data_IF_413820252223
#
_entry.id   IF_413820252223
#
_cell.length_a   1.000
_cell.length_b   1.000
_cell.length_c   1.000
_cell.angle_alpha   90.00
_cell.angle_beta   90.00
_cell.angle_gamma   90.00
#
_symmetry.space_group_name_H-M   'P 1'
#
loop_
_entity.id
_entity.type
_entity.pdbx_description
1 polymer ?
#
# COMPACT_ATOMS: atom_id res chain seq x y z
N UNK A 1 -9.68 16.35 37.42
CA UNK A 1 -9.65 16.69 36.43
C UNK A 1 -8.65 15.95 35.30
N UNK A 2 -10.13 14.51 34.91
CA UNK A 2 -9.67 13.77 34.07
C UNK A 2 -9.10 13.89 32.63
N UNK A 3 -8.24 13.39 32.56
CA UNK A 3 -7.30 13.52 31.20
C UNK A 3 -8.36 12.26 30.10
N UNK A 4 -9.53 12.58 29.47
CA UNK A 4 -10.41 12.38 29.00
C UNK A 4 -10.52 12.46 27.42
N UNK A 5 -9.19 13.28 27.03
CA UNK A 5 -9.24 13.49 25.75
C UNK A 5 -8.81 13.11 24.34
N UNK A 6 -7.51 11.87 24.51
CA UNK A 6 -6.74 11.40 23.66
C UNK A 6 -6.36 9.96 23.56
N UNK A 7 -7.33 9.01 23.18
CA UNK A 7 -6.83 7.91 22.97
C UNK A 7 -7.07 7.02 22.33
N UNK A 8 -8.02 7.51 21.49
CA UNK A 8 -8.41 7.19 19.94
C UNK A 8 -7.89 8.02 19.16
N UNK A 9 -7.47 9.07 19.29
CA UNK A 9 -6.83 10.08 18.40
C UNK A 9 -5.19 9.70 18.25
N UNK A 10 -4.89 8.89 19.31
CA UNK A 10 -3.35 8.56 19.48
C UNK A 10 -2.87 7.22 18.24
N UNK A 11 -3.86 6.48 18.99
CA UNK A 11 -3.98 4.91 17.95
C UNK A 11 -4.22 4.90 16.61
N UNK A 12 -5.25 6.22 16.35
CA UNK A 12 -5.43 6.32 14.94
C UNK A 12 -4.14 6.74 14.54
N UNK A 13 -3.34 7.74 14.99
CA UNK A 13 -1.80 8.11 14.21
C UNK A 13 -1.28 7.06 13.97
N UNK A 14 -0.99 6.18 14.91
CA UNK A 14 0.42 5.09 15.30
C UNK A 14 -0.45 3.91 14.31
N UNK A 15 -1.62 4.14 13.46
CA UNK A 15 -2.26 3.46 12.71
C UNK A 15 -2.21 3.63 11.00
N UNK A 16 -2.51 4.91 10.94
CA UNK A 16 -1.89 5.80 9.99
C UNK A 16 -0.60 5.45 9.73
N UNK A 17 0.37 6.09 10.24
CA UNK A 17 1.58 5.63 10.33
C UNK A 17 2.40 4.35 10.16
N UNK A 18 1.71 3.12 10.78
CA UNK A 18 1.59 1.63 10.29
C UNK A 18 1.05 1.66 8.44
N UNK A 19 0.11 1.95 8.43
CA UNK A 19 -0.21 1.87 7.13
C UNK A 19 0.59 2.26 6.06
N UNK A 20 0.75 3.72 6.15
CA UNK A 20 1.80 4.58 5.36
C UNK A 20 3.04 3.73 5.50
N UNK A 21 3.52 3.40 6.26
CA UNK A 21 4.89 2.57 6.16
C UNK A 21 4.86 1.37 5.30
N UNK A 22 4.01 0.66 5.44
CA UNK A 22 3.53 -0.40 5.02
C UNK A 22 3.24 -0.53 3.29
N UNK A 23 2.76 0.39 3.17
CA UNK A 23 2.57 1.36 1.77
C UNK A 23 3.64 1.38 1.33
N UNK A 24 4.59 2.47 1.43
CA UNK A 24 6.20 2.37 0.94
C UNK A 24 6.62 1.17 0.71
N UNK A 25 6.76 0.29 1.49
CA UNK A 25 7.18 -1.42 1.50
C UNK A 25 6.88 -1.78 0.06
N UNK A 26 5.43 -1.60 0.01
CA UNK A 26 4.65 -2.17 -0.78
C UNK A 26 5.18 -1.40 -2.30
N UNK A 27 5.49 -0.31 -2.25
CA UNK A 27 5.78 0.54 -3.61
C UNK A 27 7.06 -0.05 -3.91
N UNK A 28 7.87 -0.17 -2.79
CA UNK A 28 9.00 -0.59 -3.24
C UNK A 28 9.69 -1.98 -3.95
N UNK A 29 8.78 -2.92 -3.15
CA UNK A 29 8.42 -4.26 -3.90
C UNK A 29 7.84 -4.12 -5.16
N UNK A 30 6.93 -3.59 -5.67
CA UNK A 30 6.65 -3.59 -7.14
C UNK A 30 7.91 -2.70 -7.73
N UNK A 31 8.32 -1.70 -7.71
CA UNK A 31 9.53 -0.94 -8.32
C UNK A 31 10.38 -2.10 -8.12
N UNK A 32 11.26 -2.93 -7.43
CA UNK A 32 12.22 -3.99 -7.33
C UNK A 32 11.64 -4.76 -8.75
N UNK A 33 10.38 -5.41 -8.64
CA UNK A 33 9.97 -6.35 -9.73
C UNK A 33 9.94 -6.06 -11.00
N UNK A 34 10.09 -4.57 -10.89
CA UNK A 34 9.73 -3.68 -12.07
C UNK A 34 11.13 -3.22 -12.94
N UNK A 35 12.22 -3.37 -12.45
CA UNK A 35 13.51 -3.46 -12.04
C UNK A 35 13.89 -4.83 -12.77
N UNK A 36 13.43 -6.03 -12.19
CA UNK A 36 13.76 -7.31 -12.30
C UNK A 36 13.27 -7.96 -14.05
N UNK A 37 12.28 -7.61 -14.14
CA UNK A 37 11.44 -7.40 -15.47
C UNK A 37 12.40 -6.74 -16.75
N UNK A 38 12.87 -5.52 -16.15
CA UNK A 38 13.55 -5.04 -17.62
C UNK A 38 14.84 -5.73 -17.57
N UNK A 39 15.25 -5.72 -16.81
CA UNK A 39 16.99 -6.54 -16.39
C UNK A 39 16.33 -8.27 -17.20
N UNK A 40 15.44 -8.99 -16.82
CA UNK A 40 15.10 -10.22 -18.23
C UNK A 40 14.64 -10.02 -19.24
N UNK A 41 14.27 -8.89 -19.51
CA UNK A 41 14.33 -8.40 -21.07
C UNK A 41 15.66 -8.04 -21.77
N UNK A 42 16.05 -7.47 -21.11
CA UNK A 42 17.14 -6.66 -21.51
C UNK A 42 18.52 -8.07 -21.54
N UNK A 43 18.49 -9.28 -20.74
CA UNK A 43 19.03 -10.69 -20.57
C UNK A 43 18.53 -11.32 -21.56
N UNK A 44 17.46 -11.29 -22.35
CA UNK A 44 16.52 -12.14 -23.27
C UNK A 44 17.39 -11.91 -24.34
N UNK A 45 16.82 -10.44 -24.48
CA UNK A 45 17.24 -9.43 -26.19
C UNK A 45 18.97 -9.39 -26.19
N UNK A 46 19.42 -9.31 -25.31
CA UNK A 46 21.10 -9.20 -25.49
C UNK A 46 21.80 -10.40 -26.01
N UNK A 47 21.39 -11.77 -25.55
CA UNK A 47 21.63 -12.85 -25.53
C UNK A 47 20.75 -13.68 -26.57
N UNK A 48 20.50 -12.44 -27.75
CA UNK A 48 19.30 -14.12 -28.36
C UNK A 48 20.16 -14.68 -29.52
N UNK A 49 19.95 -16.03 -29.26
CA UNK A 49 20.77 -16.84 -29.97
C UNK A 49 21.69 -17.56 -29.28
N UNK A 50 22.60 -17.09 -28.11
CA UNK A 50 23.74 -17.54 -27.31
C UNK A 50 23.15 -18.29 -26.37
N UNK A 51 21.58 -17.89 -25.53
CA UNK A 51 21.19 -18.72 -24.54
C UNK A 51 20.96 -19.97 -24.79
N UNK A 52 21.33 -20.77 -23.74
CA UNK A 52 21.13 -22.24 -23.32
C UNK A 52 19.32 -21.92 -23.04
N UNK A 53 18.57 -23.39 -23.46
CA UNK A 53 17.27 -23.41 -23.60
C UNK A 53 17.14 -23.37 -21.71
N UNK A 54 17.70 -23.74 -21.00
CA UNK A 54 17.51 -23.69 -19.65
C UNK A 54 17.40 -22.12 -18.53
N UNK A 55 18.61 -21.27 -19.75
CA UNK A 55 18.71 -20.05 -19.11
C UNK A 55 17.48 -18.93 -19.62
N UNK A 56 17.29 -19.01 -20.78
CA UNK A 56 15.90 -18.79 -21.20
C UNK A 56 14.51 -18.86 -20.37
N UNK A 57 14.63 -20.01 -20.26
CA UNK A 57 13.19 -20.95 -19.31
C UNK A 57 13.59 -19.71 -18.18
N UNK A 58 14.69 -19.95 -17.08
CA UNK A 58 14.67 -19.01 -15.86
C UNK A 58 14.61 -17.34 -16.26
N UNK A 59 14.87 -16.75 -17.29
CA UNK A 59 14.65 -15.48 -17.26
C UNK A 59 13.56 -15.27 -17.82
N UNK A 60 12.63 -16.20 -18.75
CA UNK A 60 11.22 -16.15 -18.75
C UNK A 60 10.56 -16.32 -17.46
N UNK A 61 10.79 -17.09 -16.49
CA UNK A 61 10.02 -16.98 -15.20
C UNK A 61 10.53 -16.46 -14.39
N UNK A 62 11.73 -15.84 -13.92
CA UNK A 62 11.91 -14.55 -13.45
C UNK A 62 10.60 -13.01 -13.79
N UNK A 63 10.55 -12.98 -14.87
CA UNK A 63 9.72 -12.01 -15.88
C UNK A 63 8.66 -12.73 -15.13
N UNK A 64 7.52 -13.86 -15.61
CA UNK A 64 6.54 -13.64 -15.14
C UNK A 64 6.25 -13.98 -13.82
N UNK A 65 7.62 -14.04 -12.65
CA UNK A 65 7.49 -14.26 -11.73
C UNK A 65 7.01 -12.69 -10.92
N UNK A 66 7.98 -11.75 -11.43
CA UNK A 66 8.23 -10.34 -11.26
C UNK A 66 6.54 -9.40 -11.46
N UNK A 67 5.63 -10.28 -12.82
CA UNK A 67 4.59 -9.54 -13.14
C UNK A 67 3.42 -10.11 -12.35
N UNK A 68 3.36 -11.29 -11.83
CA UNK A 68 2.48 -11.85 -11.25
C UNK A 68 2.71 -11.19 -9.34
N UNK A 69 4.10 -10.71 -9.03
CA UNK A 69 4.08 -10.37 -7.66
C UNK A 69 3.29 -9.14 -7.96
N UNK A 70 3.42 -8.40 -8.86
CA UNK A 70 3.12 -6.89 -9.03
C UNK A 70 1.20 -6.47 -9.08
N UNK A 71 1.01 -7.40 -9.48
CA UNK A 71 -0.64 -8.06 -9.68
C UNK A 71 -1.07 -8.07 -8.15
N UNK A 72 -0.42 -8.48 -7.39
CA UNK A 72 -0.87 -8.91 -5.88
C UNK A 72 -0.19 -8.03 -5.26
N UNK A 73 0.79 -7.23 -5.46
CA UNK A 73 1.55 -5.56 -4.71
C UNK A 73 -0.01 -4.79 -5.00
N UNK A 74 -0.42 -4.50 -6.56
CA UNK A 74 -1.13 -3.42 -6.76
C UNK A 74 -2.50 -3.84 -6.04
N UNK A 75 -3.15 -5.18 -5.62
CA UNK A 75 -4.50 -5.62 -5.27
C UNK A 75 -4.32 -4.89 -3.41
N UNK A 76 -2.92 -5.43 -2.83
CA UNK A 76 -3.04 -4.80 -1.52
C UNK A 76 -2.76 -3.39 -1.30
N UNK A 77 -1.73 -2.53 -2.46
CA UNK A 77 -2.16 -0.97 -2.54
C UNK A 77 -3.96 -0.51 -2.38
N UNK A 78 -4.73 -1.29 -3.10
CA UNK A 78 -6.03 -1.02 -3.11
C UNK A 78 -6.60 -1.18 -1.77
N UNK A 79 -6.34 -2.56 -1.42
CA UNK A 79 -6.96 -2.97 -0.33
C UNK A 79 -6.54 -2.09 1.05
N UNK A 80 -5.28 -1.21 1.16
CA UNK A 80 -4.54 -0.27 2.14
C UNK A 80 -5.80 0.57 1.73
N UNK A 81 -5.72 1.46 0.40
CA UNK A 81 -6.38 2.72 0.11
C UNK A 81 -8.31 2.53 0.30
N UNK A 82 -8.85 1.78 0.50
CA UNK A 82 -10.26 1.10 1.03
C UNK A 82 -9.82 1.64 2.46
N UNK A 83 -9.24 0.80 3.12
CA UNK A 83 -8.75 0.55 4.49
C UNK A 83 -9.04 1.55 5.21
N UNK A 84 -7.82 3.03 4.77
CA UNK A 84 -8.19 4.48 5.52
C UNK A 84 -9.49 4.66 5.13
N UNK A 85 -9.86 4.91 3.42
CA UNK A 85 -11.08 5.65 3.52
C UNK A 85 -11.81 5.02 4.30
N UNK A 86 -12.27 4.26 4.59
CA UNK A 86 -13.44 3.36 5.07
C UNK A 86 -13.00 3.98 6.81
N UNK A 87 -12.08 4.04 7.63
CA UNK A 87 -12.04 4.49 8.54
C UNK A 87 -12.04 6.43 9.02
N UNK A 88 -11.34 6.97 7.60
CA UNK A 88 -12.00 8.29 7.70
C UNK A 88 -13.45 8.61 7.61
N UNK A 89 -13.94 7.31 6.71
CA UNK A 89 -15.13 8.20 7.08
C UNK A 89 -16.44 7.61 7.96
N UNK A 90 -15.89 6.53 8.76
CA UNK A 90 -16.62 6.36 9.86
C UNK A 90 -15.70 7.17 11.13
N UNK A 91 -15.05 7.58 11.09
CA UNK A 91 -14.57 9.54 11.64
C UNK A 91 -15.31 10.28 11.33
N UNK A 92 -15.44 10.73 10.38
CA UNK A 92 -16.17 11.67 9.85
C UNK A 92 -17.68 11.52 10.56
N UNK A 93 -18.32 10.15 10.39
CA UNK A 93 -19.79 9.91 10.88
C UNK A 93 -19.67 9.73 12.13
N UNK A 94 -18.82 9.26 13.19
CA UNK A 94 -18.64 9.19 14.92
C UNK A 94 -18.72 10.97 14.79
N UNK A 95 -17.69 11.76 14.19
CA UNK A 95 -17.65 13.13 14.43
C UNK A 95 -18.94 13.84 14.43
N UNK A 96 -19.78 13.70 13.14
CA UNK A 96 -21.10 14.25 12.90
C UNK A 96 -22.19 13.75 13.85
N UNK A 97 -22.37 12.27 14.01
CA UNK A 97 -23.23 12.02 15.45
C UNK A 97 -22.97 12.17 16.65
N UNK A 98 -21.71 12.99 16.77
CA UNK A 98 -21.24 13.10 18.21
C UNK A 98 -21.69 14.67 18.39
N UNK A 99 -21.54 15.54 17.40
CA UNK A 99 -22.13 16.69 17.24
C UNK A 99 -23.60 16.75 17.33
N UNK A 100 -24.45 15.88 16.86
CA UNK A 100 -25.78 15.88 16.79
C UNK A 100 -26.15 15.43 18.24
N UNK A 101 -25.47 15.02 18.83
CA UNK A 101 -26.33 14.58 20.02
C UNK A 101 -25.71 15.74 21.12
N UNK A 102 -24.61 15.61 21.02
CA UNK A 102 -23.88 16.69 21.87
C UNK A 102 -24.25 18.50 21.90
N UNK A 103 -24.25 19.05 20.84
CA UNK A 103 -25.04 20.24 20.49
C UNK A 103 -23.83 21.38 20.39
N UNK A 104 -22.87 20.69 20.49
CA UNK A 104 -21.58 21.19 20.62
C UNK A 104 -21.25 22.12 19.51
N UNK A 105 -21.34 22.78 19.20
CA UNK A 105 -20.74 23.91 17.79
C UNK A 105 -19.38 24.18 18.22
N UNK A 106 -18.58 24.54 17.45
CA UNK A 106 -17.12 24.44 18.35
C UNK A 106 -17.32 25.84 18.18
N UNK A 107 -16.60 26.28 19.50
CA UNK A 107 -16.48 27.65 19.61
C UNK A 107 -14.75 28.84 19.05
N UNK A 108 -14.31 27.83 18.54
CA UNK A 108 -13.37 28.42 18.00
C UNK A 108 -12.85 28.07 16.33
N UNK A 109 -12.72 29.30 15.50
CA UNK A 109 -12.28 29.30 13.71
C UNK A 109 -11.06 28.41 14.18
#
# INVERSE_FOLDING_TARGET
MSSSGMPFSMDMAVQAAQTSSFQGLVDSAAANNKQMMAVADTALTANRGQMSTSFQTWVSDVHQTATSNNLVLDQIREALHFGIGATDAQEASAAGDFQAITGVVNPFH
#
